data_IF_131109730742
#
_entry.id   IF_131109730742
#
_cell.length_a   1.000
_cell.length_b   1.000
_cell.length_c   1.000
_cell.angle_alpha   90.00
_cell.angle_beta   90.00
_cell.angle_gamma   90.00
#
_symmetry.space_group_name_H-M   'P 1'
#
loop_
_entity.id
_entity.type
_entity.pdbx_description
1 polymer ?
#
# COMPACT_ATOMS: atom_id res chain seq x y z
N UNK A 1 19.68 11.17 -10.85
CA UNK A 1 18.33 11.88 -10.88
C UNK A 1 17.22 11.13 -10.25
N UNK A 2 16.80 11.85 -9.98
CA UNK A 2 15.27 11.21 -9.17
C UNK A 2 14.16 11.69 -10.39
N UNK A 3 14.02 10.36 -10.56
CA UNK A 3 12.63 10.37 -11.96
C UNK A 3 11.45 9.73 -10.67
N UNK A 4 10.97 10.62 -10.49
CA UNK A 4 9.16 10.45 -9.69
C UNK A 4 8.10 10.44 -10.71
N UNK A 5 7.58 8.89 -10.86
CA UNK A 5 6.57 8.63 -11.02
C UNK A 5 5.20 9.14 -10.58
N UNK A 6 4.46 9.81 -11.17
CA UNK A 6 2.82 10.49 -10.92
C UNK A 6 1.92 9.08 -10.76
N UNK A 7 1.66 8.63 -9.63
CA UNK A 7 0.51 7.45 -9.79
C UNK A 7 -0.72 7.76 -9.51
N UNK A 8 -1.00 9.22 -9.55
CA UNK A 8 -2.35 9.84 -9.08
C UNK A 8 -3.63 9.54 -10.04
N UNK A 9 -4.48 9.03 -8.96
CA UNK A 9 -5.36 8.58 -9.90
C UNK A 9 -5.42 6.86 -10.83
N UNK A 10 -4.30 6.69 -10.14
CA UNK A 10 -4.21 4.40 -10.74
C UNK A 10 -4.25 4.04 -9.26
N UNK A 11 -4.57 2.50 -9.23
CA UNK A 11 -4.94 1.40 -8.35
C UNK A 11 -3.37 0.18 -8.49
N UNK A 12 -2.91 0.25 -7.26
CA UNK A 12 -1.79 -0.53 -7.01
C UNK A 12 -2.30 -2.02 -6.60
N UNK A 13 -2.25 -3.06 -6.80
CA UNK A 13 -2.27 -3.96 -6.05
C UNK A 13 -0.61 -4.73 -5.73
N UNK A 14 -0.78 -5.28 -4.74
CA UNK A 14 0.45 -5.51 -4.08
C UNK A 14 0.43 -6.73 -3.00
N UNK A 15 0.70 -7.74 -3.78
CA UNK A 15 0.62 -8.70 -3.11
C UNK A 15 1.69 -9.21 -2.07
N UNK A 16 1.78 -10.26 -0.81
CA UNK A 16 2.26 -9.65 0.65
C UNK A 16 2.76 -8.98 0.88
N UNK A 17 1.97 -7.88 1.21
CA UNK A 17 1.94 -6.44 1.52
C UNK A 17 2.85 -6.64 2.92
N UNK A 18 2.55 -8.02 3.92
CA UNK A 18 1.99 -7.55 5.15
C UNK A 18 4.00 -7.88 5.80
N UNK A 19 5.09 -7.62 4.91
CA UNK A 19 5.83 -7.70 5.64
C UNK A 19 7.35 -7.28 3.99
N UNK A 20 8.41 -6.99 4.66
CA UNK A 20 9.41 -7.04 3.79
C UNK A 20 8.87 -5.59 2.63
N UNK A 21 10.32 -6.42 1.51
CA UNK A 21 9.68 -5.17 0.31
C UNK A 21 8.37 -5.31 0.27
N UNK A 22 7.42 -6.19 0.04
CA UNK A 22 5.89 -5.60 -0.15
C UNK A 22 5.43 -4.61 0.50
N UNK A 23 5.90 -3.98 1.77
CA UNK A 23 5.09 -3.37 2.42
C UNK A 23 6.05 -1.78 2.36
N UNK A 24 7.50 -2.10 1.72
CA UNK A 24 7.61 -0.70 1.37
C UNK A 24 7.56 -0.82 -0.20
N UNK A 25 7.32 -1.62 -1.04
CA UNK A 25 6.18 -0.99 -2.09
C UNK A 25 5.12 -0.33 -2.27
N UNK A 26 4.21 -0.86 -1.08
CA UNK A 26 2.75 0.06 -0.68
C UNK A 26 2.95 1.36 -0.15
N UNK A 27 4.01 1.65 0.20
CA UNK A 27 4.53 2.82 1.05
C UNK A 27 4.87 3.66 0.01
N UNK A 28 5.72 3.31 -1.26
CA UNK A 28 6.48 3.80 -1.69
C UNK A 28 5.20 4.17 -3.27
N UNK A 29 4.25 3.16 -3.02
CA UNK A 29 3.25 3.38 -4.35
C UNK A 29 2.38 4.72 -3.91
N UNK A 30 1.89 4.47 -2.85
CA UNK A 30 0.89 5.58 -2.05
C UNK A 30 1.42 6.68 -2.09
N UNK A 31 2.75 7.18 -2.07
CA UNK A 31 3.39 8.22 -1.92
C UNK A 31 3.67 8.78 -3.11
N UNK A 32 3.69 8.16 -4.01
CA UNK A 32 3.42 8.75 -5.58
C UNK A 32 1.69 8.80 -6.16
N UNK A 33 1.24 8.87 -5.25
CA UNK A 33 -0.21 9.17 -5.22
C UNK A 33 -0.99 7.71 -6.14
N UNK A 34 -0.63 6.71 -5.50
CA UNK A 34 -1.47 5.44 -6.30
C UNK A 34 -2.61 4.83 -4.92
N UNK A 35 -3.58 4.75 -5.49
CA UNK A 35 -4.36 4.01 -4.22
C UNK A 35 -4.14 2.43 -4.27
N UNK A 36 -3.77 2.07 -2.83
CA UNK A 36 -3.43 0.66 -2.26
C UNK A 36 -4.21 -0.32 -2.19
N UNK A 37 -4.20 -1.35 -3.07
CA UNK A 37 -4.92 -2.76 -2.41
C UNK A 37 -3.64 -3.26 -1.88
N UNK A 38 -3.57 -3.95 -0.47
CA UNK A 38 -2.96 -4.47 0.44
C UNK A 38 -3.53 -5.91 0.29
N UNK A 39 -2.77 -6.64 -0.57
CA UNK A 39 -2.92 -8.46 -0.53
C UNK A 39 -1.91 -9.18 0.78
N UNK A 40 -2.48 -9.60 1.31
CA UNK A 40 -1.77 -10.97 2.06
C UNK A 40 -2.82 -11.68 3.23
N UNK A 41 -1.49 -12.90 3.62
CA UNK A 41 -2.67 -13.28 5.11
C UNK A 41 -2.91 -12.97 6.11
N UNK A 42 -1.90 -12.01 6.77
CA UNK A 42 -1.75 -11.74 7.88
C UNK A 42 -2.31 -10.28 8.18
N UNK A 43 -3.54 -10.26 8.25
CA UNK A 43 -4.88 -9.49 8.72
C UNK A 43 -4.34 -8.35 9.19
N UNK A 44 -3.89 -8.56 10.64
CA UNK A 44 -3.15 -7.20 11.70
C UNK A 44 -2.34 -6.40 10.91
N UNK A 45 -1.27 -7.03 9.80
CA UNK A 45 -0.08 -6.40 9.38
C UNK A 45 -0.50 -5.52 8.23
N UNK A 46 -1.44 -6.41 7.96
CA UNK A 46 -2.10 -5.21 6.55
C UNK A 46 -2.75 -4.00 6.89
N UNK A 47 -3.21 -4.36 8.27
CA UNK A 47 -4.59 -3.10 8.81
C UNK A 47 -3.21 -2.01 9.71
N UNK A 48 -2.26 -2.73 10.26
CA UNK A 48 -1.37 -1.39 11.17
C UNK A 48 -0.55 -0.71 9.33
N UNK A 49 -0.25 -1.63 8.46
CA UNK A 49 0.61 -1.22 6.88
C UNK A 49 -0.82 0.38 6.40
N UNK A 50 -2.10 -0.23 6.33
CA UNK A 50 -2.98 0.35 5.86
C UNK A 50 -3.09 1.86 7.10
N UNK A 51 -2.96 1.58 8.42
CA UNK A 51 -2.96 2.53 8.80
C UNK A 51 -2.06 3.76 9.27
N UNK A 52 -0.82 2.96 8.42
CA UNK A 52 0.61 3.55 8.18
C UNK A 52 0.51 5.11 7.28
N UNK A 53 -0.02 4.20 6.13
CA UNK A 53 -0.06 4.65 4.59
C UNK A 53 -1.72 5.58 4.40
N UNK A 54 -2.52 5.94 5.34
CA UNK A 54 -3.24 6.76 5.82
C UNK A 54 -3.28 7.88 6.37
N UNK A 55 -2.12 7.42 7.24
CA UNK A 55 -1.44 8.68 8.36
C UNK A 55 -0.09 9.35 7.45
N UNK A 56 0.48 8.84 6.63
CA UNK A 56 1.10 9.59 5.74
C UNK A 56 0.37 10.20 4.45
N UNK A 57 -1.12 10.47 4.76
CA UNK A 57 -2.05 11.12 3.88
C UNK A 57 -2.14 9.95 2.36
N UNK A 58 -2.11 9.04 1.90
CA UNK A 58 -1.99 8.00 1.20
C UNK A 58 -3.53 6.79 1.30
N UNK A 59 -3.60 6.48 -0.18
CA UNK A 59 -4.62 5.92 0.10
C UNK A 59 -4.90 4.45 0.32
N UNK A 60 -5.37 3.57 0.92
CA UNK A 60 -5.20 1.93 1.38
C UNK A 60 -6.16 1.41 1.48
N UNK A 61 -6.37 -0.13 1.02
CA UNK A 61 -7.44 -0.78 1.06
C UNK A 61 -7.11 -2.12 1.46
N UNK A 62 -7.53 -3.00 2.23
CA UNK A 62 -7.35 -4.51 2.13
C UNK A 62 -8.86 -5.59 2.54
N UNK A 63 -9.18 -6.82 2.12
CA UNK A 63 -9.90 -7.00 2.28
C UNK A 63 -9.80 -8.47 2.79
N UNK A 64 -10.66 -8.74 3.79
CA UNK A 64 -10.64 -10.48 4.17
C UNK A 64 -11.91 -10.94 3.75
N UNK A 65 -11.78 -11.91 3.11
CA UNK A 65 -12.62 -13.34 2.25
C UNK A 65 -13.63 -13.68 4.31
N UNK A 66 -15.07 -12.84 4.26
CA UNK A 66 -15.50 -13.02 5.39
C UNK A 66 -16.01 -15.14 5.05
#
# INVERSE_FOLDING_TARGET
MSHTIDLSGRVALVTGASSGLGAQFALTLAAAGAAVVLGGRRIERLKTLRAEIEGLGGDATWSAST
#
